data_IF_456573826203
#
_entry.id   IF_456573826203
#
_cell.length_a   1.000
_cell.length_b   1.000
_cell.length_c   1.000
_cell.angle_alpha   90.00
_cell.angle_beta   90.00
_cell.angle_gamma   90.00
#
_symmetry.space_group_name_H-M   'P 1'
#
loop_
_entity.id
_entity.type
_entity.pdbx_description
1 polymer ?
#
# COMPACT_ATOMS: atom_id res chain seq x y z
N UNK A 1 -10.42 63.08 -12.59
CA UNK A 1 -8.74 63.19 -12.59
C UNK A 1 -8.41 61.86 -13.19
N UNK A 2 -7.95 61.81 -14.06
CA UNK A 2 -6.71 62.42 -15.31
C UNK A 2 -5.16 62.28 -14.11
N UNK A 3 -4.45 61.38 -14.49
CA UNK A 3 -3.41 61.46 -15.60
C UNK A 3 -2.62 59.96 -15.54
N UNK A 4 -2.22 59.09 -17.29
CA UNK A 4 -1.38 58.38 -17.41
C UNK A 4 -0.80 57.44 -16.71
N UNK A 5 -0.17 56.44 -17.23
CA UNK A 5 0.67 56.17 -18.50
C UNK A 5 2.28 56.02 -17.51
N UNK A 6 3.53 55.20 -18.15
CA UNK A 6 3.71 54.18 -19.17
C UNK A 6 4.68 53.31 -18.98
N UNK A 7 4.33 52.52 -19.33
CA UNK A 7 5.36 51.90 -20.94
C UNK A 7 6.87 52.05 -20.34
N UNK A 8 7.61 50.92 -21.55
CA UNK A 8 8.51 50.55 -22.27
C UNK A 8 9.35 49.05 -21.87
N UNK A 9 9.50 48.18 -21.88
CA UNK A 9 10.52 47.46 -23.42
C UNK A 9 11.70 46.93 -22.90
N UNK A 10 12.58 46.47 -23.61
CA UNK A 10 12.32 45.63 -24.74
C UNK A 10 13.71 44.41 -24.55
N UNK A 11 13.64 43.75 -25.51
CA UNK A 11 14.69 42.53 -26.06
C UNK A 11 15.89 41.69 -25.21
N UNK A 12 16.06 41.05 -26.25
CA UNK A 12 16.01 40.08 -26.89
C UNK A 12 16.55 38.39 -27.07
N UNK A 13 16.78 38.69 -28.51
CA UNK A 13 16.86 36.84 -29.04
C UNK A 13 18.66 36.19 -29.07
N UNK A 14 18.45 35.12 -28.87
CA UNK A 14 19.64 34.31 -29.79
C UNK A 14 19.38 33.54 -29.28
N UNK A 15 19.32 32.32 -30.18
CA UNK A 15 19.66 31.11 -31.31
C UNK A 15 21.12 30.43 -31.27
N UNK A 16 21.64 29.40 -30.99
CA UNK A 16 22.12 28.56 -32.09
C UNK A 16 22.27 27.07 -31.88
N UNK A 17 21.97 26.84 -33.60
CA UNK A 17 21.55 25.84 -33.96
C UNK A 17 23.23 24.92 -34.10
N UNK A 18 23.32 23.36 -34.02
CA UNK A 18 23.87 22.74 -34.88
C UNK A 18 23.95 21.54 -35.26
N UNK A 19 23.17 20.90 -35.74
CA UNK A 19 23.35 19.81 -36.33
C UNK A 19 24.38 18.71 -36.33
N UNK A 20 24.51 17.54 -36.45
CA UNK A 20 25.66 16.60 -37.12
C UNK A 20 24.82 15.28 -37.29
N UNK A 21 24.58 14.70 -38.80
CA UNK A 21 24.50 13.68 -39.07
C UNK A 21 25.46 13.22 -39.38
N UNK A 22 26.47 11.72 -39.34
CA UNK A 22 25.77 11.16 -40.64
C UNK A 22 26.59 9.64 -40.61
N UNK A 23 25.85 8.43 -40.89
CA UNK A 23 26.78 7.23 -41.37
C UNK A 23 27.34 6.62 -40.63
N UNK A 24 28.07 5.04 -41.05
CA UNK A 24 26.62 4.19 -41.58
C UNK A 24 27.70 2.80 -41.17
N UNK A 25 27.12 1.22 -41.80
CA UNK A 25 27.79 0.32 -41.95
C UNK A 25 27.86 -0.89 -41.22
N UNK A 26 27.03 -1.97 -41.32
CA UNK A 26 27.04 -3.54 -41.78
C UNK A 26 27.87 -4.13 -40.58
N UNK A 27 26.85 -5.35 -40.42
CA UNK A 27 27.48 -6.59 -39.95
C UNK A 27 25.96 -7.49 -40.08
N UNK A 28 26.25 -8.70 -41.08
CA UNK A 28 25.36 -9.23 -41.13
C UNK A 28 25.32 -10.71 -40.08
N UNK A 29 24.18 -11.44 -40.28
CA UNK A 29 24.20 -12.72 -39.72
C UNK A 29 24.59 -13.47 -37.99
N UNK A 30 23.78 -13.78 -37.68
CA UNK A 30 22.83 -15.55 -37.97
C UNK A 30 21.88 -15.50 -36.91
N UNK A 31 21.23 -16.49 -37.38
CA UNK A 31 19.94 -17.25 -37.03
C UNK A 31 20.40 -18.10 -35.73
N UNK A 32 19.92 -18.22 -34.26
CA UNK A 32 19.61 -18.99 -33.52
C UNK A 32 18.05 -18.77 -32.90
N UNK A 33 17.33 -19.50 -33.20
CA UNK A 33 16.26 -19.56 -32.54
C UNK A 33 16.02 -20.96 -31.50
N UNK A 34 15.38 -21.00 -30.44
CA UNK A 34 15.35 -21.99 -29.70
C UNK A 34 15.64 -21.86 -28.34
N UNK A 35 14.92 -22.73 -27.26
CA UNK A 35 13.56 -22.19 -26.20
C UNK A 35 14.10 -21.64 -24.71
N UNK A 36 13.14 -21.34 -24.13
CA UNK A 36 12.72 -21.76 -22.82
C UNK A 36 13.82 -21.30 -21.08
N UNK A 37 13.78 -19.79 -20.91
CA UNK A 37 14.76 -19.96 -19.58
C UNK A 37 13.49 -20.05 -18.57
N UNK A 38 13.42 -21.37 -18.53
CA UNK A 38 12.02 -21.61 -17.11
C UNK A 38 12.75 -21.85 -15.30
N UNK A 39 14.44 -21.19 -15.68
CA UNK A 39 14.87 -21.33 -14.51
C UNK A 39 15.10 -20.15 -13.41
N UNK A 40 14.68 -18.70 -13.91
CA UNK A 40 14.38 -17.34 -13.28
C UNK A 40 13.25 -17.59 -12.37
N UNK A 41 12.20 -18.27 -12.81
CA UNK A 41 10.80 -18.36 -11.95
C UNK A 41 10.97 -19.50 -10.85
N UNK A 42 11.59 -20.28 -10.83
CA UNK A 42 11.62 -21.29 -9.90
C UNK A 42 12.30 -21.03 -8.58
N UNK A 43 13.42 -20.32 -8.70
CA UNK A 43 14.36 -19.54 -7.29
C UNK A 43 13.41 -18.53 -6.75
N UNK A 44 12.73 -17.64 -7.25
CA UNK A 44 12.08 -16.97 -6.55
C UNK A 44 10.78 -17.16 -5.78
N UNK A 45 9.89 -17.79 -6.10
CA UNK A 45 8.70 -18.75 -5.43
C UNK A 45 9.42 -19.29 -4.47
N UNK A 46 10.57 -20.04 -4.04
CA UNK A 46 11.41 -20.82 -3.70
C UNK A 46 11.56 -19.93 -2.18
N UNK A 47 12.36 -18.86 -2.17
CA UNK A 47 12.26 -17.71 -1.34
C UNK A 47 11.31 -16.70 -0.71
N UNK A 48 9.71 -16.47 -1.94
CA UNK A 48 8.82 -16.22 -1.46
C UNK A 48 7.39 -16.61 -2.00
N UNK A 49 7.10 -17.99 -1.18
CA UNK A 49 6.06 -18.88 -1.46
C UNK A 49 4.98 -17.82 -1.47
N UNK A 50 4.41 -16.57 -0.96
CA UNK A 50 3.35 -15.91 -1.04
C UNK A 50 3.42 -14.48 -1.99
N UNK A 51 4.59 -14.48 -2.78
CA UNK A 51 4.56 -13.57 -3.19
C UNK A 51 5.01 -12.04 -2.67
N UNK A 52 5.49 -11.84 -1.78
CA UNK A 52 5.18 -10.96 -0.50
C UNK A 52 6.22 -9.66 -1.54
N UNK A 53 7.29 -10.01 -1.93
CA UNK A 53 8.11 -8.64 -2.43
C UNK A 53 7.68 -7.60 -3.55
N UNK A 54 6.64 -8.63 -4.56
CA UNK A 54 5.90 -7.74 -5.52
C UNK A 54 4.68 -7.40 -5.21
N UNK A 55 4.21 -8.37 -4.30
CA UNK A 55 2.49 -7.81 -4.18
C UNK A 55 2.51 -6.74 -2.67
N UNK A 56 3.21 -6.88 -2.05
CA UNK A 56 3.78 -5.62 -0.45
C UNK A 56 4.50 -5.03 -1.34
N UNK A 57 5.79 -5.32 -0.29
CA UNK A 57 7.01 -4.51 -0.24
C UNK A 57 7.05 -3.75 -1.26
N UNK A 58 7.35 -3.59 -2.67
CA UNK A 58 6.82 -2.75 -3.76
C UNK A 58 6.31 -1.32 -4.16
N UNK A 59 4.63 -2.09 -3.66
CA UNK A 59 3.74 -1.55 -3.50
C UNK A 59 3.88 -0.22 -2.77
N UNK A 60 4.17 -1.06 -1.30
CA UNK A 60 4.61 -0.08 -0.41
C UNK A 60 5.60 1.05 -0.42
N UNK A 61 6.84 0.30 -1.06
CA UNK A 61 7.80 1.62 -1.18
C UNK A 61 7.34 2.41 -1.83
N UNK A 62 6.45 2.94 -2.80
CA UNK A 62 6.22 3.48 -3.99
C UNK A 62 4.71 4.30 -2.98
N UNK A 63 3.99 4.22 -2.04
CA UNK A 63 2.42 4.38 -1.59
C UNK A 63 2.48 4.88 0.04
N UNK A 64 3.32 4.12 0.87
CA UNK A 64 3.54 3.94 2.07
C UNK A 64 3.73 5.63 2.29
N UNK A 65 4.07 6.59 2.04
CA UNK A 65 4.67 7.66 2.69
C UNK A 65 3.44 8.66 1.97
N UNK A 66 2.60 8.44 1.09
CA UNK A 66 1.38 9.29 1.05
C UNK A 66 0.49 8.49 2.02
N UNK A 67 -0.14 7.08 2.46
CA UNK A 67 -0.84 6.71 2.79
C UNK A 67 -0.91 7.29 4.35
N UNK A 68 0.42 7.16 4.96
CA UNK A 68 0.73 7.80 6.29
C UNK A 68 0.36 9.10 6.61
N UNK A 69 1.11 10.02 5.69
CA UNK A 69 0.00 11.35 5.90
C UNK A 69 -1.40 11.44 5.62
N UNK A 70 -1.84 10.64 4.53
CA UNK A 70 -3.37 10.57 4.69
C UNK A 70 -4.26 10.35 6.44
N UNK A 71 -3.79 9.47 6.87
CA UNK A 71 -4.07 8.66 8.31
C UNK A 71 -3.80 9.92 9.39
N UNK A 72 -2.08 10.43 9.13
CA UNK A 72 -1.68 11.82 10.08
C UNK A 72 -2.87 12.65 9.98
N UNK A 73 -2.98 13.07 8.72
CA UNK A 73 -4.53 14.36 8.75
C UNK A 73 -5.74 13.74 8.60
N UNK A 74 -6.20 12.49 8.84
CA UNK A 74 -7.27 11.85 9.67
C UNK A 74 -7.95 11.37 8.57
N UNK A 75 -7.52 11.84 7.54
CA UNK A 75 -8.31 10.92 6.50
C UNK A 75 -7.95 10.61 5.22
N UNK A 76 -8.01 8.92 4.87
CA UNK A 76 -8.13 8.10 3.99
C UNK A 76 -8.85 8.88 2.43
N UNK A 77 -7.49 8.96 1.44
CA UNK A 77 -8.24 9.84 0.31
C UNK A 77 -7.93 8.84 -1.09
N UNK A 78 -6.61 8.26 -1.08
CA UNK A 78 -6.03 7.46 -2.62
C UNK A 78 -6.59 5.58 -2.40
N UNK A 79 -6.03 4.91 -2.67
CA UNK A 79 -6.18 3.83 -3.19
C UNK A 79 -4.77 2.84 -2.64
N UNK A 80 -4.43 2.40 -1.29
CA UNK A 80 -3.49 2.01 -1.18
C UNK A 80 -3.82 0.69 0.06
N UNK A 81 -5.59 0.58 0.22
CA UNK A 81 -5.61 0.06 1.42
C UNK A 81 -5.34 -1.87 1.48
N UNK A 82 -5.09 -1.98 0.33
CA UNK A 82 -5.08 -3.79 0.03
C UNK A 82 -4.24 -4.18 0.48
N UNK A 83 -3.09 -3.40 0.44
CA UNK A 83 -1.82 -3.98 0.62
C UNK A 83 -0.83 -3.10 1.79
N UNK A 84 -1.16 -2.43 2.81
CA UNK A 84 -1.18 -1.76 3.41
C UNK A 84 -1.61 -2.05 4.79
N UNK A 85 -2.98 -2.31 4.75
CA UNK A 85 -3.82 -3.56 5.73
C UNK A 85 -4.77 -4.40 5.01
N UNK A 86 -3.65 -5.41 4.63
CA UNK A 86 -4.27 -6.34 4.21
C UNK A 86 -5.11 -7.22 5.17
N UNK A 87 -6.35 -8.41 4.42
CA UNK A 87 -7.48 -8.99 5.09
C UNK A 87 -7.37 -10.47 5.36
N UNK A 88 -7.45 -11.18 5.64
CA UNK A 88 -8.16 -12.65 5.11
C UNK A 88 -9.07 -12.35 3.91
N UNK A 89 -9.46 -13.73 2.98
CA UNK A 89 -10.55 -13.54 2.25
C UNK A 89 -11.47 -13.65 3.11
N UNK A 90 -12.93 -12.97 2.33
CA UNK A 90 -13.97 -12.79 2.93
C UNK A 90 -14.90 -13.68 1.85
N UNK A 91 -15.10 -14.53 2.54
CA UNK A 91 -15.57 -15.85 2.01
C UNK A 91 -17.43 -15.79 2.32
N UNK A 92 -18.56 -15.82 1.36
CA UNK A 92 -20.15 -15.66 1.81
C UNK A 92 -20.52 -17.14 0.93
N UNK A 93 -21.11 -17.75 1.12
CA UNK A 93 -21.85 -18.93 0.64
C UNK A 93 -20.47 -20.17 0.42
N UNK A 94 -19.76 -20.50 0.28
CA UNK A 94 -18.39 -20.97 0.56
C UNK A 94 -17.31 -20.30 -1.07
N UNK A 95 -18.22 -18.85 -1.74
CA UNK A 95 -17.93 -18.34 -2.51
C UNK A 95 -16.33 -16.83 -2.07
N UNK A 96 -15.11 -17.36 -2.66
CA UNK A 96 -14.92 -15.75 -2.16
C UNK A 96 -15.58 -14.50 -3.21
N UNK A 97 -15.57 -13.02 -2.25
CA UNK A 97 -16.17 -12.12 -2.70
C UNK A 97 -15.34 -10.96 -2.26
N UNK A 98 -15.94 -9.53 -3.22
CA UNK A 98 -15.08 -8.91 -2.98
C UNK A 98 -14.39 -7.62 -4.21
N UNK A 99 -14.11 -6.69 -4.93
CA UNK A 99 -13.00 -6.83 -5.94
C UNK A 99 -12.07 -8.03 -6.26
N UNK A 100 -11.66 -7.80 -7.40
CA UNK A 100 -10.41 -8.53 -7.95
C UNK A 100 -9.24 -7.94 -7.09
N UNK A 101 -8.64 -6.68 -6.92
CA UNK A 101 -7.84 -6.48 -6.11
C UNK A 101 -7.82 -6.92 -4.58
N UNK A 102 -9.34 -6.82 -4.11
CA UNK A 102 -9.10 -7.44 -2.47
C UNK A 102 -9.06 -8.89 -2.31
N UNK A 103 -9.02 -9.64 -3.84
CA UNK A 103 -8.86 -11.05 -3.41
C UNK A 103 -7.32 -11.26 -3.83
N UNK A 104 -6.32 -10.39 -4.38
CA UNK A 104 -5.82 -10.25 -5.31
C UNK A 104 -4.43 -10.29 -3.86
N UNK A 105 -4.83 -9.20 -2.94
CA UNK A 105 -3.83 -9.14 -1.44
C UNK A 105 -4.95 -9.75 -0.57
N UNK A 106 -5.59 -10.26 -0.67
CA UNK A 106 -5.67 -11.09 0.54
C UNK A 106 -4.14 -12.52 1.29
N UNK A 107 -4.44 -11.97 2.45
CA UNK A 107 -3.50 -13.19 3.12
C UNK A 107 -4.17 -14.66 3.33
N UNK A 108 -3.65 -15.54 2.69
CA UNK A 108 -3.98 -17.25 2.92
C UNK A 108 -3.49 -17.86 3.91
N UNK A 109 -3.77 -18.77 4.89
CA UNK A 109 -3.10 -19.56 5.83
C UNK A 109 -2.19 -19.04 6.09
N UNK A 110 -0.66 -19.57 6.45
CA UNK A 110 0.53 -18.84 7.38
C UNK A 110 1.11 -17.27 6.36
N UNK A 111 0.64 -16.90 5.17
CA UNK A 111 0.68 -15.47 4.95
C UNK A 111 0.94 -14.43 6.11
N UNK A 112 0.04 -14.29 6.81
CA UNK A 112 -0.13 -13.00 7.63
C UNK A 112 1.60 -13.38 8.84
N UNK A 113 1.68 -14.75 8.81
CA UNK A 113 2.84 -14.59 9.62
C UNK A 113 4.00 -14.29 8.86
N UNK A 114 4.26 -14.74 7.61
CA UNK A 114 4.89 -14.41 6.27
C UNK A 114 5.20 -13.18 6.47
N UNK A 115 3.91 -12.53 6.25
CA UNK A 115 4.22 -10.88 5.90
C UNK A 115 4.64 -10.09 7.60
N UNK A 116 4.29 -10.82 8.69
CA UNK A 116 5.27 -10.52 9.39
C UNK A 116 6.89 -9.99 10.08
N UNK A 117 7.49 -11.48 9.00
CA UNK A 117 8.77 -12.00 9.39
C UNK A 117 9.25 -10.37 8.15
N UNK A 118 8.38 -10.13 7.09
CA UNK A 118 9.75 -8.81 6.60
C UNK A 118 9.54 -7.98 7.15
N UNK A 119 10.47 -7.37 7.69
CA UNK A 119 10.78 -5.95 8.73
C UNK A 119 10.13 -4.73 8.08
N UNK A 120 10.10 -4.74 6.61
CA UNK A 120 9.44 -3.40 6.32
C UNK A 120 8.11 -3.53 5.69
N UNK A 121 7.32 -4.39 6.10
CA UNK A 121 6.03 -4.70 6.37
C UNK A 121 5.71 -4.64 7.30
N UNK A 122 5.70 -5.25 8.56
CA UNK A 122 5.74 -4.97 9.99
C UNK A 122 6.03 -3.66 10.38
N UNK A 123 6.78 -3.12 10.26
CA UNK A 123 7.40 -1.92 10.42
C UNK A 123 6.24 -0.70 9.90
N UNK A 124 5.68 -1.10 8.83
CA UNK A 124 4.97 0.05 8.01
C UNK A 124 3.69 -0.08 8.45
N UNK A 125 3.20 -1.83 8.74
CA UNK A 125 1.86 -1.95 9.68
C UNK A 125 1.97 -1.42 10.81
N UNK A 126 2.87 -1.59 11.53
CA UNK A 126 2.85 -1.24 13.25
C UNK A 126 2.65 0.61 12.95
N UNK A 127 3.57 1.16 12.11
CA UNK A 127 3.48 2.51 12.00
C UNK A 127 1.95 3.35 11.43
N UNK A 128 1.32 2.82 10.16
CA UNK A 128 -0.24 3.02 10.06
C UNK A 128 -0.65 2.61 11.24
N UNK A 129 -0.54 1.76 12.31
CA UNK A 129 -1.30 1.37 13.18
C UNK A 129 -1.47 2.48 14.50
N UNK A 130 -0.23 3.33 14.41
CA UNK A 130 0.13 4.11 15.42
C UNK A 130 -0.63 5.29 14.94
N UNK A 131 -0.59 5.90 13.44
CA UNK A 131 -1.40 6.89 13.25
C UNK A 131 -2.13 7.01 13.86
N UNK A 132 -3.48 5.69 13.48
CA UNK A 132 -4.95 5.32 13.40
C UNK A 132 -4.78 5.80 14.76
N UNK A 133 -3.62 4.75 16.35
CA UNK A 133 -4.10 5.66 16.93
C UNK A 133 -4.07 6.68 17.80
N UNK A 134 -3.15 7.26 17.37
CA UNK A 134 -3.15 9.03 17.54
C UNK A 134 -4.00 9.90 17.04
N UNK A 135 -5.02 8.92 15.87
CA UNK A 135 -6.16 10.05 15.61
C UNK A 135 -7.51 9.49 16.35
N UNK A 136 -7.78 8.56 16.82
CA UNK A 136 -8.46 8.02 17.93
C UNK A 136 -8.65 9.09 19.12
N UNK A 137 -7.36 8.50 19.66
CA UNK A 137 -7.27 9.48 20.86
C UNK A 137 -7.75 11.24 20.90
N UNK A 138 -7.35 11.94 19.26
CA UNK A 138 -7.83 13.22 19.19
C UNK A 138 -9.10 12.90 18.97
N UNK A 139 -10.01 12.01 19.18
CA UNK A 139 -11.41 11.78 18.86
C UNK A 139 -11.73 11.63 17.78
N UNK A 140 -11.26 11.19 16.49
CA UNK A 140 -11.70 10.82 15.12
C UNK A 140 -12.22 9.20 15.34
N UNK A 141 -12.90 8.85 14.01
CA UNK A 141 -13.14 7.59 14.11
C UNK A 141 -12.59 6.98 13.10
N UNK A 142 -12.70 5.25 13.00
CA UNK A 142 -12.13 4.77 12.07
C UNK A 142 -13.27 4.65 10.57
N UNK A 143 -14.46 4.81 10.93
CA UNK A 143 -15.87 5.85 10.39
C UNK A 143 -15.14 6.56 9.38
N UNK A 144 -15.02 7.64 10.07
CA UNK A 144 -14.74 9.13 9.50
C UNK A 144 -13.16 8.98 8.69
N UNK A 145 -11.95 8.20 9.06
CA UNK A 145 -11.04 7.58 8.87
C UNK A 145 -10.97 7.16 7.07
N UNK A 146 -11.73 6.25 7.16
CA UNK A 146 -11.51 5.03 6.04
C UNK A 146 -13.22 5.00 5.26
N UNK A 147 -14.61 6.19 5.83
CA UNK A 147 -15.54 5.65 5.47
C UNK A 147 -16.49 4.24 5.57
N UNK A 148 -17.37 4.10 5.23
CA UNK A 148 -17.96 2.92 5.25
C UNK A 148 -18.15 1.44 4.91
N UNK A 149 -17.25 1.88 3.72
CA UNK A 149 -17.10 0.53 2.65
C UNK A 149 -15.04 -0.19 3.24
N UNK A 150 -14.33 0.57 3.30
CA UNK A 150 -12.50 0.53 3.86
C UNK A 150 -12.72 0.18 5.55
N UNK A 151 -13.99 0.81 6.37
CA UNK A 151 -13.77 0.83 7.80
C UNK A 151 -13.84 -0.96 8.30
N UNK A 152 -14.51 -1.66 7.81
CA UNK A 152 -14.72 -3.19 7.86
C UNK A 152 -13.82 -3.92 7.38
N UNK A 153 -12.55 -3.63 6.46
CA UNK A 153 -11.58 -4.29 6.13
C UNK A 153 -10.31 -3.89 7.17
N UNK A 154 -10.52 -2.71 7.51
CA UNK A 154 -9.20 -2.13 8.59
C UNK A 154 -9.68 -3.13 9.91
N UNK A 155 -11.06 -2.91 10.07
CA UNK A 155 -11.07 -4.03 11.56
C UNK A 155 -10.80 -5.18 10.98
N UNK A 156 -11.29 -6.15 10.09
CA UNK A 156 -10.75 -7.04 9.60
C UNK A 156 -9.07 -7.69 9.84
N UNK A 157 -8.65 -6.41 8.92
CA UNK A 157 -7.27 -6.90 8.98
C UNK A 157 -6.77 -6.30 10.17
N UNK A 158 -6.80 -5.30 11.16
CA UNK A 158 -6.74 -5.74 13.14
C UNK A 158 -6.63 -6.72 14.14
N UNK A 159 -7.90 -7.71 13.47
CA UNK A 159 -8.05 -8.87 14.16
C UNK A 159 -6.66 -9.95 13.69
N UNK A 160 -6.95 -10.23 12.36
CA UNK A 160 -6.06 -11.06 11.99
C UNK A 160 -4.65 -10.84 12.54
N UNK A 161 -4.31 -9.51 12.42
CA UNK A 161 -2.64 -9.32 12.81
C UNK A 161 -2.46 -9.00 14.13
N UNK A 162 -3.62 -8.77 14.82
CA UNK A 162 -3.57 -8.99 16.69
C UNK A 162 -3.50 -10.72 16.93
N UNK A 163 -4.10 -11.23 16.17
CA UNK A 163 -4.34 -13.05 16.35
C UNK A 163 -2.88 -13.70 15.92
N UNK A 164 -2.33 -12.87 14.77
CA UNK A 164 -1.21 -12.75 14.05
C UNK A 164 0.25 -12.80 15.20
N UNK A 165 -0.15 -11.80 15.59
CA UNK A 165 0.89 -11.17 16.48
C UNK A 165 1.28 -11.99 17.86
N UNK A 166 -0.12 -12.43 18.48
CA UNK A 166 0.01 -13.04 19.85
C UNK A 166 0.78 -14.88 19.36
N UNK A 167 -0.18 -14.91 18.28
CA UNK A 167 1.00 -16.58 17.75
C UNK A 167 2.11 -16.57 17.82
N UNK A 168 3.12 -15.75 17.15
CA UNK A 168 4.32 -15.03 17.02
C UNK A 168 4.67 -14.40 18.06
N UNK A 169 4.42 -14.02 19.03
CA UNK A 169 4.77 -13.56 20.60
C UNK A 169 5.39 -11.94 20.09
N UNK A 170 4.90 -11.49 19.17
CA UNK A 170 4.83 -9.81 19.20
C UNK A 170 3.97 -8.75 19.79
N UNK A 171 4.47 -8.70 20.86
CA UNK A 171 3.74 -8.25 22.42
C UNK A 171 3.77 -6.49 21.39
N UNK A 172 4.49 -6.04 21.10
CA UNK A 172 4.36 -4.56 20.52
C UNK A 172 3.22 -4.50 19.93
N UNK A 173 3.29 -5.40 18.84
CA UNK A 173 2.04 -5.25 17.26
C UNK A 173 0.64 -6.02 17.96
N UNK A 174 0.16 -6.62 18.62
CA UNK A 174 -0.62 -7.34 19.64
C UNK A 174 -1.58 -6.23 20.49
N UNK A 175 -0.44 -5.52 21.33
CA UNK A 175 -0.53 -4.43 21.59
C UNK A 175 -1.61 -3.39 21.20
N UNK A 176 -0.89 -2.90 20.45
CA UNK A 176 -1.36 -1.76 19.66
C UNK A 176 -2.56 -1.97 18.60
N UNK A 177 -2.60 -3.52 18.33
CA UNK A 177 -3.91 -3.82 17.57
C UNK A 177 -5.19 -4.23 18.25
N UNK A 178 -5.20 -4.20 19.59
CA UNK A 178 -5.75 -4.66 20.66
C UNK A 178 -6.44 -3.44 21.44
N UNK A 179 -5.60 -2.49 21.51
CA UNK A 179 -5.51 -1.19 21.82
C UNK A 179 -6.95 -0.56 20.80
N UNK A 180 -6.32 -0.40 19.62
CA UNK A 180 -7.22 -0.25 18.59
C UNK A 180 -8.35 -0.56 18.52
N UNK A 181 -8.99 -2.02 18.53
CA UNK A 181 -9.96 -3.23 18.56
C UNK A 181 -10.54 -2.25 19.36
N UNK A 182 -10.52 -1.95 20.64
CA UNK A 182 -10.75 -1.66 22.06
C UNK A 182 -11.44 -0.49 21.87
N UNK A 183 -10.82 0.70 21.26
CA UNK A 183 -11.41 1.96 21.13
C UNK A 183 -12.45 2.06 20.25
N UNK A 184 -11.98 1.25 19.21
CA UNK A 184 -13.58 1.23 18.14
C UNK A 184 -14.64 0.37 18.65
N UNK A 185 -14.76 -0.42 19.29
CA UNK A 185 -15.97 -0.72 20.30
C UNK A 185 -16.45 0.18 21.16
N UNK A 186 -15.62 1.28 21.92
CA UNK A 186 -15.81 2.23 22.65
C UNK A 186 -16.79 2.78 22.27
N UNK A 187 -16.11 3.60 21.12
CA UNK A 187 -17.36 4.42 19.92
C UNK A 187 -18.35 3.87 18.81
N UNK A 188 -18.05 2.13 18.70
CA UNK A 188 -19.10 1.94 18.25
C UNK A 188 -19.80 0.70 19.18
N UNK A 189 -20.41 0.96 20.03
CA UNK A 189 -21.24 -0.07 20.92
C UNK A 189 -22.38 -0.90 20.44
N UNK A 190 -22.93 -0.53 18.86
CA UNK A 190 -23.77 -1.17 18.39
C UNK A 190 -23.25 -2.38 17.43
N UNK A 191 -22.10 -2.07 17.09
CA UNK A 191 -21.34 -3.01 15.76
C UNK A 191 -21.29 -4.82 16.45
N UNK A 192 -21.35 -5.25 17.71
CA UNK A 192 -21.27 -6.14 17.74
C UNK A 192 -22.61 -7.54 17.62
N UNK A 193 -23.41 -7.19 17.24
CA UNK A 193 -24.78 -7.46 16.53
C UNK A 193 -24.74 -7.76 14.96
N UNK A 194 -23.38 -8.64 14.68
CA UNK A 194 -23.78 -9.61 13.28
C UNK A 194 -23.33 -10.90 13.50
#
# INVERSE_FOLDING_TARGET
MRRKRTSDSDDSLSNNSSSNSSASQSGKNSQNSNPGDSSVSKDHQQSDPHDLIERFVMNQKARFPHAIAEIKQGKKRTHWLWFILPTPPYIVDGKERGSEMNRYFALRGDAPQAYLKVDALRYNYLEICRAMECQLKFGNTFRNMFGPYDCPKVISSLNMFNETALQMKDDELATVCSSLLSMDKKKNPNSTKR
#
